data_IF_583262800515
#
_entry.id   IF_583262800515
#
_cell.length_a   1.000
_cell.length_b   1.000
_cell.length_c   1.000
_cell.angle_alpha   90.00
_cell.angle_beta   90.00
_cell.angle_gamma   90.00
#
_symmetry.space_group_name_H-M   'P 1'
#
loop_
_entity.id
_entity.type
_entity.pdbx_description
1 polymer ?
#
# COMPACT_ATOMS: atom_id res chain seq x y z
N UNK A 1 -1.49 9.62 6.63
CA UNK A 1 0.13 10.07 6.21
C UNK A 1 0.86 8.30 6.37
N UNK A 2 2.13 8.34 5.50
CA UNK A 2 2.43 7.11 5.26
C UNK A 2 4.45 6.96 6.01
N UNK A 3 4.45 5.89 7.16
CA UNK A 3 5.49 6.30 7.75
C UNK A 3 6.89 5.08 6.80
N UNK A 4 8.45 6.08 6.06
CA UNK A 4 9.00 5.72 5.76
C UNK A 4 9.61 4.35 6.51
N UNK A 5 9.38 3.08 6.28
CA UNK A 5 9.96 1.91 6.97
C UNK A 5 11.74 1.84 7.10
N UNK A 6 12.46 2.77 6.02
CA UNK A 6 13.57 2.77 6.65
C UNK A 6 14.38 3.86 7.68
N UNK A 7 13.79 5.58 7.65
CA UNK A 7 14.28 6.28 8.22
C UNK A 7 13.41 6.54 8.78
N UNK A 8 11.77 5.97 9.25
CA UNK A 8 10.66 6.80 10.00
C UNK A 8 9.88 8.22 9.34
N UNK A 9 10.85 8.64 8.54
CA UNK A 9 9.88 9.76 7.41
C UNK A 9 8.79 9.69 6.99
N UNK A 10 7.74 10.59 7.46
CA UNK A 10 6.51 10.13 6.72
C UNK A 10 6.35 11.02 5.79
N UNK A 11 5.03 10.82 4.71
CA UNK A 11 4.51 10.93 3.30
C UNK A 11 3.14 11.08 3.31
N UNK A 12 2.73 12.13 2.78
CA UNK A 12 1.35 12.31 2.67
C UNK A 12 0.76 11.67 1.67
N UNK A 13 1.60 11.89 0.48
CA UNK A 13 0.97 11.11 -0.98
C UNK A 13 1.34 10.02 -1.53
N UNK A 14 1.01 8.83 -2.19
CA UNK A 14 1.38 8.24 -2.55
C UNK A 14 2.05 8.60 -4.15
N UNK A 15 3.16 8.38 -4.60
CA UNK A 15 3.60 8.19 -6.21
C UNK A 15 2.27 7.69 -6.78
N UNK A 16 2.14 6.61 -6.84
CA UNK A 16 1.21 5.71 -7.26
C UNK A 16 0.36 5.32 -6.44
N UNK A 17 -1.15 4.31 -6.77
CA UNK A 17 -1.83 3.76 -6.52
C UNK A 17 -2.57 2.80 -7.53
N UNK A 18 -2.84 1.58 -6.68
CA UNK A 18 -3.43 0.28 -7.67
C UNK A 18 -4.26 -0.26 -6.74
N UNK A 19 -5.30 -1.51 -6.95
CA UNK A 19 -5.79 -2.10 -6.23
C UNK A 19 -5.25 -3.93 -6.65
N UNK A 20 -5.46 -4.27 -5.85
CA UNK A 20 -4.91 -6.09 -6.27
C UNK A 20 -5.82 -6.99 -5.50
N UNK A 21 -6.53 -7.47 -6.13
CA UNK A 21 -7.20 -8.62 -5.67
C UNK A 21 -6.35 -10.12 -5.40
N UNK A 22 -6.57 -10.53 -4.02
CA UNK A 22 -5.83 -12.33 -3.96
C UNK A 22 -6.73 -12.91 -4.23
N UNK A 23 -5.94 -14.00 -3.59
CA UNK A 23 -5.91 -15.57 -4.05
C UNK A 23 -7.65 -15.56 -3.57
N UNK A 24 -9.24 -16.04 -4.08
CA UNK A 24 -10.36 -16.26 -3.38
C UNK A 24 -10.14 -17.30 -1.82
N UNK A 25 -10.77 -16.89 -0.73
CA UNK A 25 -11.10 -17.91 -0.05
C UNK A 25 -11.67 -19.16 -0.40
N UNK A 26 -12.40 -19.93 0.55
CA UNK A 26 -13.07 -21.42 0.43
C UNK A 26 -14.56 -21.15 -0.04
N UNK A 27 -15.30 -20.14 0.33
CA UNK A 27 -16.23 -19.38 -0.17
C UNK A 27 -16.25 -18.53 -1.45
N UNK A 28 -15.11 -18.07 -2.13
CA UNK A 28 -15.20 -17.74 -3.31
C UNK A 28 -14.85 -16.62 -2.98
N UNK A 29 -14.70 -15.73 -1.92
CA UNK A 29 -14.44 -14.53 -1.80
C UNK A 29 -13.34 -13.53 -1.64
N UNK A 30 -13.05 -12.43 -2.26
CA UNK A 30 -11.84 -12.05 -2.84
C UNK A 30 -11.14 -11.02 -2.07
N UNK A 31 -9.88 -10.77 -1.64
CA UNK A 31 -9.51 -9.75 -0.58
C UNK A 31 -9.02 -8.71 -1.62
N UNK A 32 -9.65 -7.54 -2.31
CA UNK A 32 -8.80 -6.42 -2.80
C UNK A 32 -8.32 -5.20 -1.71
N UNK A 33 -7.11 -5.38 -1.97
CA UNK A 33 -6.06 -4.41 -1.37
C UNK A 33 -6.00 -3.34 -2.41
N UNK A 34 -6.07 -2.26 -1.71
CA UNK A 34 -5.27 -0.68 -2.25
C UNK A 34 -4.23 -0.52 -1.89
N UNK A 35 -2.91 -0.61 -2.80
CA UNK A 35 -1.83 -0.77 -2.16
C UNK A 35 -1.23 1.00 -2.48
N UNK A 36 -0.34 1.79 -2.18
CA UNK A 36 -0.10 2.68 -2.54
C UNK A 36 1.72 2.72 -2.66
N UNK A 37 2.36 3.11 -3.51
CA UNK A 37 3.69 3.53 -3.62
C UNK A 37 4.19 5.17 -2.94
N UNK A 38 5.06 5.10 -2.05
CA UNK A 38 5.65 6.69 -1.78
C UNK A 38 6.91 6.51 -2.12
N UNK A 39 7.74 7.78 -2.27
CA UNK A 39 9.04 7.71 -2.70
C UNK A 39 9.17 8.99 -1.21
N UNK A 40 10.06 8.50 -0.20
CA UNK A 40 10.53 9.01 0.72
C UNK A 40 11.78 10.03 0.42
N UNK A 41 11.14 11.57 0.87
CA UNK A 41 12.10 12.58 0.46
C UNK A 41 13.43 12.48 1.56
N UNK A 42 13.70 11.83 2.47
CA UNK A 42 14.29 12.07 3.48
C UNK A 42 15.48 11.07 3.06
N UNK A 43 14.87 9.64 2.67
CA UNK A 43 15.81 8.65 2.00
C UNK A 43 16.22 8.78 0.73
N UNK A 44 15.49 8.76 0.24
CA UNK A 44 14.85 8.36 -1.33
C UNK A 44 14.95 7.65 -1.74
N UNK A 45 14.52 6.68 -0.66
CA UNK A 45 13.99 5.45 -1.20
C UNK A 45 11.97 5.11 -1.45
N UNK A 46 12.00 4.60 -2.16
CA UNK A 46 10.60 4.01 -2.16
C UNK A 46 10.38 2.45 -1.72
N UNK A 47 8.48 2.97 -0.84
CA UNK A 47 8.12 1.73 -0.41
C UNK A 47 6.65 1.68 -0.45
N UNK A 48 6.39 0.42 -0.57
CA UNK A 48 5.10 0.31 -0.41
C UNK A 48 4.23 -0.13 0.76
N UNK A 49 2.54 0.74 0.67
CA UNK A 49 1.99 0.66 1.58
C UNK A 49 0.54 0.36 1.53
N UNK A 50 0.11 -0.72 2.48
CA UNK A 50 -1.58 -0.67 2.48
C UNK A 50 -2.52 -0.11 2.62
N UNK A 51 -3.15 0.71 1.62
CA UNK A 51 -4.11 2.02 1.98
C UNK A 51 -5.72 1.46 2.24
N UNK A 52 -5.92 0.36 1.90
CA UNK A 52 -7.62 -0.26 2.12
C UNK A 52 -7.23 -1.61 1.70
N UNK A 53 -8.47 -2.59 2.28
CA UNK A 53 -8.66 -3.63 2.51
C UNK A 53 -10.26 -3.95 2.45
N UNK A 54 -10.55 -4.14 1.01
CA UNK A 54 -12.16 -4.68 1.46
C UNK A 54 -12.32 -6.27 0.79
N UNK A 55 -13.26 -7.26 1.09
CA UNK A 55 -14.14 -8.72 1.00
C UNK A 55 -14.81 -8.01 -0.79
N UNK A 56 -14.09 -8.62 -1.70
CA UNK A 56 -14.97 -8.61 -2.96
C UNK A 56 -15.62 -9.99 -3.04
#
# INVERSE_FOLDING_TARGET
MAKCPKCGGEVANPRKSWKMAGRPDKAGKRVELTIGLFDCPKCNKAFRVVLGKRKI
#
